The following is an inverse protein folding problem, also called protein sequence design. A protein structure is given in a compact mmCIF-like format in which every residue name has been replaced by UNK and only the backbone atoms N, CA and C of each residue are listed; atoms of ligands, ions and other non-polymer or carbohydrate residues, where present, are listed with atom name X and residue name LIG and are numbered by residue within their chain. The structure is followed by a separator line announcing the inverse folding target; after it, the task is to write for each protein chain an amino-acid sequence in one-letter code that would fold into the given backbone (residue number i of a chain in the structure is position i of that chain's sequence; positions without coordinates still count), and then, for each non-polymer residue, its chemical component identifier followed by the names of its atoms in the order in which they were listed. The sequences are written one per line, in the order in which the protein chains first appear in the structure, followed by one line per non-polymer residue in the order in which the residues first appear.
data_IF_592974904731
#
_entry.id   IF_592974904731
#
_cell.length_a   1.000
_cell.length_b   1.000
_cell.length_c   1.000
_cell.angle_alpha   90.00
_cell.angle_beta   90.00
_cell.angle_gamma   90.00
#
_symmetry.space_group_name_H-M   'P 1'
#
loop_
_entity.id
_entity.type
_entity.pdbx_description
1 polymer ?
#
# COMPACT_ATOMS: atom_id res chain seq x y z
N UNK A 1 29.99 13.90 68.03
CA UNK A 1 29.39 13.82 67.20
C UNK A 1 28.66 14.91 65.98
N UNK A 2 28.11 14.57 64.66
CA UNK A 2 27.37 15.86 63.51
C UNK A 2 28.93 16.51 63.15
N UNK A 3 28.99 16.31 62.04
CA UNK A 3 28.36 16.42 60.76
C UNK A 3 29.75 15.95 59.32
N UNK A 4 29.24 14.53 58.88
CA UNK A 4 29.30 13.77 58.53
C UNK A 4 28.57 14.08 57.32
N UNK A 5 28.24 15.53 56.99
CA UNK A 5 26.93 16.06 56.24
C UNK A 5 27.33 17.05 55.11
N UNK A 6 28.27 17.27 54.87
CA UNK A 6 28.85 17.96 53.78
C UNK A 6 29.96 17.48 52.20
N UNK A 7 29.99 15.77 52.66
CA UNK A 7 30.60 15.08 51.36
C UNK A 7 29.67 13.88 50.67
N UNK A 8 28.49 14.71 50.82
CA UNK A 8 27.19 13.75 50.07
C UNK A 8 26.59 14.64 48.81
N UNK A 9 27.37 16.07 48.59
CA UNK A 9 26.66 16.79 47.90
C UNK A 9 27.57 16.99 46.43
N UNK A 10 28.24 15.83 45.93
CA UNK A 10 29.35 16.15 44.48
C UNK A 10 28.77 14.41 43.72
N UNK A 11 28.19 13.62 44.04
CA UNK A 11 28.24 12.68 43.55
C UNK A 11 26.26 12.30 42.87
N UNK A 12 26.02 12.95 43.34
CA UNK A 12 24.36 13.04 43.00
C UNK A 12 23.50 13.56 41.86
N UNK A 13 24.13 14.44 40.98
CA UNK A 13 24.48 14.93 40.01
C UNK A 13 24.23 14.60 38.63
N UNK A 14 25.36 13.32 38.72
CA UNK A 14 25.30 12.74 37.23
C UNK A 14 24.83 11.66 36.65
N UNK A 15 23.66 10.83 37.93
CA UNK A 15 23.27 9.78 37.68
C UNK A 15 21.53 9.98 37.30
N UNK A 16 20.94 11.24 37.41
CA UNK A 16 19.32 12.25 36.94
C UNK A 16 19.57 12.43 36.03
N UNK A 17 20.72 12.57 35.14
CA UNK A 17 20.71 13.21 33.19
C UNK A 17 20.76 11.85 32.87
N UNK A 18 20.49 10.89 33.35
CA UNK A 18 20.52 9.67 32.24
C UNK A 18 19.44 8.77 32.58
N UNK A 19 17.82 9.93 32.02
CA UNK A 19 16.31 9.32 33.22
C UNK A 19 15.92 10.37 31.86
N UNK A 20 16.41 11.09 30.60
CA UNK A 20 15.56 12.25 29.88
C UNK A 20 15.86 11.40 28.31
N UNK A 21 16.83 10.33 27.81
CA UNK A 21 16.77 9.53 27.09
C UNK A 21 16.17 8.21 26.93
N UNK A 22 15.34 7.28 27.93
CA UNK A 22 14.73 6.26 27.97
C UNK A 22 13.43 6.47 28.31
N UNK A 23 12.82 6.35 27.81
CA UNK A 23 11.38 6.10 27.39
C UNK A 23 10.80 6.93 27.51
N UNK A 24 10.20 7.10 26.13
CA UNK A 24 8.46 6.84 25.21
C UNK A 24 8.98 5.99 24.23
N UNK A 25 9.28 4.38 24.71
CA UNK A 25 9.19 3.33 23.74
C UNK A 25 8.09 2.72 23.99
N UNK A 26 6.98 3.28 24.48
CA UNK A 26 5.71 2.51 24.41
C UNK A 26 4.61 2.57 23.10
N UNK A 27 4.84 2.57 21.77
CA UNK A 27 3.87 1.53 20.85
C UNK A 27 4.99 0.47 20.26
N UNK A 28 4.15 -0.50 20.42
CA UNK A 28 4.58 -1.89 19.68
C UNK A 28 4.32 -1.18 18.23
N UNK A 29 5.81 -1.40 17.80
CA UNK A 29 5.98 -0.82 16.39
C UNK A 29 4.95 -2.14 15.30
N UNK A 30 4.01 -1.79 15.44
CA UNK A 30 3.32 -2.82 14.75
C UNK A 30 3.85 -2.58 13.35
N UNK A 31 4.38 -3.34 12.96
CA UNK A 31 4.52 -3.67 11.57
C UNK A 31 3.40 -3.39 10.59
N UNK A 32 4.22 -2.04 9.96
CA UNK A 32 2.73 -1.45 8.99
C UNK A 32 2.54 -2.02 7.57
N UNK A 33 1.54 -2.89 7.39
CA UNK A 33 1.44 -3.72 6.57
C UNK A 33 2.20 -3.19 4.97
N UNK A 34 2.33 -1.51 4.69
CA UNK A 34 2.86 -1.22 3.78
C UNK A 34 3.51 -0.55 3.64
N UNK A 35 5.01 -0.85 3.30
CA UNK A 35 6.28 -0.06 3.05
C UNK A 35 6.00 0.61 1.94
N UNK A 36 6.46 1.86 1.97
CA UNK A 36 7.33 2.67 1.37
C UNK A 36 8.05 2.52 0.81
N UNK A 37 8.07 2.63 -0.38
CA UNK A 37 9.84 2.07 -0.77
C UNK A 37 10.83 2.89 -1.26
N UNK A 38 10.06 4.51 -1.29
CA UNK A 38 10.74 5.55 -1.77
C UNK A 38 11.00 6.05 -3.22
N UNK A 39 10.63 4.80 -3.83
CA UNK A 39 10.81 4.52 -5.25
C UNK A 39 9.20 4.99 -5.75
N UNK A 40 8.43 5.09 -5.43
CA UNK A 40 7.27 5.45 -6.21
C UNK A 40 6.41 3.81 -6.47
N UNK A 41 6.48 2.86 -5.12
CA UNK A 41 6.14 1.94 -5.07
C UNK A 41 5.99 1.50 -3.64
N UNK A 42 5.16 0.91 -3.10
CA UNK A 42 4.76 0.39 -1.90
C UNK A 42 4.70 -1.08 -1.82
N UNK A 43 5.30 -1.94 -0.72
CA UNK A 43 4.92 -3.43 -0.37
C UNK A 43 4.08 -3.65 0.45
N UNK A 44 3.44 -4.70 -0.17
CA UNK A 44 2.38 -5.01 0.51
C UNK A 44 3.01 -6.77 1.40
N UNK A 45 3.66 -6.05 3.09
CA UNK A 45 4.19 -7.16 3.60
C UNK A 45 3.35 -8.15 4.05
N UNK A 46 2.10 -8.22 3.92
CA UNK A 46 0.79 -9.31 4.29
C UNK A 46 0.47 -10.24 2.86
N UNK A 47 0.74 -9.68 2.00
CA UNK A 47 0.23 -10.12 0.66
C UNK A 47 1.69 -10.67 -0.62
N UNK A 48 2.69 -9.89 0.28
CA UNK A 48 3.69 -10.49 -0.16
C UNK A 48 3.88 -9.53 -2.16
N UNK A 49 2.63 -9.19 -2.25
CA UNK A 49 2.63 -7.77 -3.88
C UNK A 49 3.73 -6.74 -3.23
N UNK A 50 3.53 -5.84 -4.62
CA UNK A 50 4.09 -4.71 -4.89
C UNK A 50 3.07 -4.07 -5.47
N UNK A 51 2.62 -2.51 -5.36
CA UNK A 51 2.22 -1.86 -6.03
C UNK A 51 2.54 -0.70 -6.24
N UNK A 52 1.78 0.14 -7.34
CA UNK A 52 2.05 1.74 -7.58
C UNK A 52 2.01 2.78 -6.23
N UNK A 53 2.84 3.12 -6.29
CA UNK A 53 2.18 4.23 -5.32
C UNK A 53 1.03 5.36 -5.34
N UNK A 54 1.25 5.80 -6.93
CA UNK A 54 0.22 6.37 -7.11
C UNK A 54 -0.49 5.46 -8.01
N UNK A 55 -2.13 5.41 -7.81
CA UNK A 55 -3.37 4.67 -7.79
C UNK A 55 -4.06 5.09 -9.21
N UNK A 56 -3.47 6.44 -9.19
CA UNK A 56 -4.13 7.30 -10.55
C UNK A 56 -3.12 7.53 -11.78
N UNK A 57 -1.91 7.03 -11.42
CA UNK A 57 -0.98 6.99 -12.71
C UNK A 57 -1.31 7.20 -14.28
N UNK A 58 -2.27 6.44 -14.36
CA UNK A 58 -3.23 6.53 -15.92
C UNK A 58 -4.43 7.43 -16.06
N UNK A 59 -4.62 7.79 -15.08
CA UNK A 59 -6.10 8.14 -15.35
C UNK A 59 -7.12 6.47 -15.99
N UNK A 60 -8.47 6.63 -16.31
CA UNK A 60 -8.92 6.09 -16.75
C UNK A 60 -9.03 5.25 -18.43
N UNK A 61 -9.05 4.18 -18.60
CA UNK A 61 -8.79 3.77 -20.08
C UNK A 61 -9.85 2.23 -20.09
N UNK A 62 -9.84 1.86 -21.28
CA UNK A 62 -10.34 0.61 -21.92
C UNK A 62 -9.41 -0.90 -21.06
N UNK A 63 -10.02 -1.72 -21.16
CA UNK A 63 -9.18 -3.08 -19.87
C UNK A 63 -7.78 -3.49 -20.84
N UNK A 64 -7.82 -3.22 -22.56
CA UNK A 64 -7.13 -4.00 -23.40
C UNK A 64 -5.81 -2.81 -23.37
N UNK A 65 -6.17 -1.51 -23.18
CA UNK A 65 -5.14 0.14 -22.97
C UNK A 65 -4.67 -0.34 -21.54
N UNK A 66 -5.06 -0.65 -20.75
CA UNK A 66 -4.80 -0.86 -19.26
C UNK A 66 -4.16 -2.19 -18.92
N UNK A 67 -4.15 -3.23 -19.29
CA UNK A 67 -3.13 -4.68 -19.42
C UNK A 67 -1.97 -3.72 -20.09
N UNK A 68 -2.08 -3.58 -21.13
CA UNK A 68 -0.39 -3.01 -22.39
C UNK A 68 -0.19 -1.96 -21.24
N UNK A 69 -0.53 -0.70 -20.35
CA UNK A 69 0.22 0.25 -19.97
C UNK A 69 0.80 -0.65 -18.60
N UNK A 70 0.23 -1.56 -18.15
CA UNK A 70 0.61 -1.81 -16.63
C UNK A 70 2.14 -2.96 -17.78
N UNK A 71 1.73 -3.90 -18.15
CA UNK A 71 2.65 -4.72 -18.79
C UNK A 71 4.14 -4.16 -19.22
N UNK A 72 3.85 -2.36 -19.96
CA UNK A 72 4.94 -1.99 -20.60
C UNK A 72 5.44 -0.54 -19.44
N UNK A 73 5.09 -0.64 -18.12
CA UNK A 73 5.90 0.32 -17.37
C UNK A 73 6.63 -0.32 -16.37
N UNK A 74 7.65 0.67 -16.42
CA UNK A 74 9.10 0.51 -15.36
C UNK A 74 8.93 1.59 -14.55
N UNK A 75 9.25 1.51 -13.24
CA UNK A 75 9.36 2.25 -12.30
C UNK A 75 10.36 2.34 -11.23
N UNK A 76 11.58 2.92 -11.44
CA UNK A 76 12.52 3.15 -11.29
C UNK A 76 13.19 1.89 -11.58
N UNK A 77 12.91 1.52 -13.00
CA UNK A 77 13.81 0.09 -13.73
C UNK A 77 13.16 -1.08 -13.20
N UNK A 78 12.18 -0.95 -12.05
CA UNK A 78 11.37 -2.07 -11.62
C UNK A 78 10.12 -1.70 -12.44
N UNK A 79 10.50 -3.77 -13.61
CA UNK A 79 9.43 -3.86 -14.24
C UNK A 79 8.60 -5.22 -14.32
N UNK A 80 7.63 -5.87 -14.79
CA UNK A 80 6.82 -6.59 -14.58
C UNK A 80 5.34 -6.68 -13.90
N UNK A 81 4.98 -5.64 -14.13
CA UNK A 81 3.40 -5.08 -14.13
C UNK A 81 2.53 -5.31 -14.12
N UNK A 82 1.52 -5.88 -13.97
CA UNK A 82 -0.08 -6.13 -14.40
C UNK A 82 -0.94 -5.60 -13.98
N UNK A 83 -2.26 -5.77 -14.11
CA UNK A 83 -3.33 -5.43 -13.60
C UNK A 83 -3.66 -6.59 -12.65
N UNK A 84 -4.10 -6.13 -11.16
CA UNK A 84 -4.44 -6.63 -10.03
C UNK A 84 -5.33 -7.73 -10.46
N UNK A 85 -5.11 -9.08 -10.36
CA UNK A 85 -6.47 -10.22 -10.10
C UNK A 85 -7.67 -10.01 -9.27
N UNK A 86 -8.79 -10.48 -9.61
CA UNK A 86 -10.26 -10.60 -8.74
C UNK A 86 -9.92 -11.24 -8.04
N UNK A 87 -9.04 -11.36 -7.00
CA UNK A 87 -8.76 -12.33 -6.22
C UNK A 87 -7.84 -10.94 -5.08
N UNK A 88 -6.68 -10.45 -5.28
CA UNK A 88 -5.92 -9.78 -4.89
C UNK A 88 -6.96 -7.96 -4.55
N UNK A 89 -7.83 -7.95 -5.81
CA UNK A 89 -8.49 -6.63 -5.14
C UNK A 89 -9.32 -6.42 -4.32
N UNK A 90 -10.15 -7.47 -3.07
CA UNK A 90 -10.68 -7.38 -2.59
C UNK A 90 -10.03 -7.03 -0.91
N UNK A 91 -8.41 -7.88 -1.53
CA UNK A 91 -7.47 -7.54 -0.04
C UNK A 91 -6.89 -5.96 0.06
N UNK A 92 -6.89 -5.63 -1.25
CA UNK A 92 -6.62 -4.23 -1.55
C UNK A 92 -6.82 -2.94 -0.73
N UNK A 93 -8.66 -3.35 -1.38
CA UNK A 93 -10.01 -2.64 -0.89
C UNK A 93 -9.97 -2.00 0.50
N UNK A 94 -9.97 -3.81 1.27
CA UNK A 94 -10.10 -3.60 2.92
C UNK A 94 -9.23 -2.85 3.37
N UNK A 95 -7.58 -3.17 3.07
CA UNK A 95 -6.25 -2.73 3.59
C UNK A 95 -6.21 -1.49 3.43
N UNK A 96 -6.45 -0.60 2.47
CA UNK A 96 -6.45 1.07 2.11
C UNK A 96 -7.51 1.33 3.12
N UNK A 97 -8.79 1.16 3.80
CA UNK A 97 -9.23 1.45 5.22
C UNK A 97 -8.36 1.91 5.98
N UNK A 98 -7.45 1.63 6.57
CA UNK A 98 -6.39 1.56 6.85
C UNK A 98 -5.81 2.74 7.18
N UNK A 99 -3.74 2.71 7.67
CA UNK A 99 -2.83 3.31 7.17
C UNK A 99 -2.60 2.95 6.35
N UNK A 100 -2.17 4.05 5.28
CA UNK A 100 -1.73 3.16 3.58
C UNK A 100 -1.12 5.04 3.38
N UNK A 101 0.54 4.36 2.56
CA UNK A 101 1.19 5.48 1.72
C UNK A 101 0.43 5.58 0.56
N UNK A 102 -0.30 5.26 0.08
CA UNK A 102 -0.91 5.61 -1.51
C UNK A 102 -1.31 6.42 -1.74
N UNK A 103 -1.10 7.41 -2.62
CA UNK A 103 -1.65 8.41 -3.30
C UNK A 103 -2.62 8.37 -4.38
N UNK A 104 -3.76 9.33 -4.85
CA UNK A 104 -4.19 9.03 -5.81
C UNK A 104 -5.26 8.41 -6.03
N UNK A 105 -5.54 7.54 -4.96
CA UNK A 105 -7.22 6.39 -5.20
C UNK A 105 -8.59 7.10 -5.53
N UNK A 106 -8.66 6.68 -6.39
CA UNK A 106 -10.28 7.20 -6.71
C UNK A 106 -11.31 6.28 -6.22
N UNK A 107 -12.27 7.13 -5.94
CA UNK A 107 -13.67 6.52 -5.39
C UNK A 107 -14.51 5.72 -6.22
N UNK A 108 -14.03 5.22 -7.56
CA UNK A 108 -14.84 4.58 -8.62
C UNK A 108 -13.61 2.95 -9.16
N UNK A 109 -14.67 2.62 -10.45
CA UNK A 109 -14.17 1.13 -10.45
C UNK A 109 -12.73 1.36 -10.99
N UNK A 110 -11.81 0.52 -10.79
CA UNK A 110 -10.38 -0.07 -11.00
C UNK A 110 -10.53 -1.32 -12.05
N UNK A 111 -9.62 -1.50 -13.02
CA UNK A 111 -9.69 -2.87 -13.62
C UNK A 111 -8.92 -3.96 -12.90
N UNK A 112 -9.66 -5.03 -13.00
CA UNK A 112 -8.53 -5.94 -12.56
C UNK A 112 -8.07 -6.95 -14.08
N UNK A 113 -7.49 -7.32 -13.81
CA UNK A 113 -6.74 -8.30 -14.65
C UNK A 113 -7.65 -10.04 -15.36
N UNK A 114 -8.50 -10.47 -14.11
CA UNK A 114 -8.82 -11.91 -14.65
C UNK A 114 -9.95 -11.42 -15.84
N UNK A 115 -10.09 -12.64 -16.51
CA UNK A 115 -11.43 -12.96 -17.93
C UNK A 115 -12.83 -12.94 -16.90
N UNK A 116 -13.69 -13.07 -17.53
CA UNK A 116 -14.96 -13.68 -16.99
C UNK A 116 -15.05 -14.21 -17.93
N UNK A 117 -15.16 -15.73 -17.52
CA UNK A 117 -15.69 -17.02 -19.42
C UNK A 117 -16.92 -16.94 -19.38
N UNK A 118 -18.13 -16.32 -17.93
CA UNK A 118 -19.25 -16.59 -17.76
C UNK A 118 -20.26 -15.87 -19.42
N UNK A 119 -19.92 -14.93 -19.20
CA UNK A 119 -20.06 -13.83 -20.31
C UNK A 119 -19.92 -13.50 -21.22
N UNK A 120 -19.60 -14.03 -22.89
CA UNK A 120 -19.00 -13.10 -23.75
C UNK A 120 -17.74 -12.83 -23.40
N UNK A 121 -16.54 -12.80 -24.85
CA UNK A 121 -15.48 -12.66 -24.55
C UNK A 121 -15.10 -10.71 -24.41
N UNK A 122 -16.14 -10.36 -23.81
CA UNK A 122 -16.21 -8.61 -23.59
C UNK A 122 -16.08 -8.33 -22.00
N UNK A 123 -16.65 -9.49 -20.89
CA UNK A 123 -16.79 -9.44 -19.89
C UNK A 123 -15.57 -9.06 -18.77
N UNK A 124 -15.22 -8.20 -17.68
CA UNK A 124 -13.91 -8.17 -17.23
C UNK A 124 -14.14 -7.93 -15.55
N UNK A 125 -13.66 -8.32 -15.09
CA UNK A 125 -13.70 -7.58 -13.46
C UNK A 125 -13.35 -6.16 -13.00
N UNK A 126 -14.04 -5.77 -12.38
CA UNK A 126 -13.50 -4.30 -12.21
C UNK A 126 -14.28 -4.23 -10.61
N UNK A 127 -13.43 -3.11 -9.66
CA UNK A 127 -13.77 -3.19 -8.35
C UNK A 127 -14.17 -1.87 -7.94
N UNK A 128 -15.07 -1.24 -7.65
CA UNK A 128 -15.58 0.22 -6.96
C UNK A 128 -14.95 0.89 -5.71
N UNK A 129 -13.49 1.21 -5.83
CA UNK A 129 -12.94 1.60 -4.37
C UNK A 129 -13.73 2.50 -3.89
N UNK A 130 -15.17 3.29 -3.92
CA UNK A 130 -15.57 3.37 -2.73
C UNK A 130 -16.67 2.98 -2.02
N UNK A 131 -17.70 2.17 -2.70
CA UNK A 131 -18.25 0.87 -2.30
C UNK A 131 -17.81 -0.76 -1.89
N UNK A 132 -16.61 -1.21 -2.18
CA UNK A 132 -16.39 -2.36 -2.14
C UNK A 132 -16.94 -3.34 -3.32
N UNK A 133 -17.80 -3.05 -4.27
CA UNK A 133 -18.48 -3.60 -5.05
C UNK A 133 -17.77 -4.77 -6.19
N UNK A 134 -17.35 -5.71 -6.54
CA UNK A 134 -16.78 -6.61 -6.84
C UNK A 134 -17.90 -6.61 -8.41
N UNK A 135 -17.78 -5.96 -9.43
CA UNK A 135 -18.52 -6.53 -10.26
C UNK A 135 -17.90 -7.17 -11.72
N UNK A 136 -18.64 -8.29 -12.45
CA UNK A 136 -17.92 -9.65 -13.00
C UNK A 136 -18.51 -9.17 -14.62
N UNK A 137 -19.51 -8.53 -14.71
CA UNK A 137 -19.97 -7.96 -16.25
C UNK A 137 -19.48 -6.73 -16.86
N UNK A 138 -18.23 -6.43 -16.56
CA UNK A 138 -17.73 -5.31 -16.93
C UNK A 138 -17.71 -4.63 -17.74
N UNK A 139 -18.02 -4.17 -18.98
CA UNK A 139 -17.46 -4.17 -20.33
C UNK A 139 -15.97 -3.67 -21.10
N UNK A 140 -15.66 -4.46 -21.37
CA UNK A 140 -14.16 -4.27 -21.33
C UNK A 140 -13.54 -3.00 -22.00
N UNK A 141 -14.45 -2.25 -23.16
CA UNK A 141 -14.40 -0.87 -23.80
C UNK A 141 -14.68 0.06 -22.80
N UNK A 142 -14.80 0.11 -21.11
CA UNK A 142 -15.17 1.26 -19.71
C UNK A 142 -14.24 1.88 -19.84
N UNK A 143 -14.44 3.25 -19.55
CA UNK A 143 -13.04 3.52 -18.98
C UNK A 143 -13.06 3.71 -17.85
N UNK A 144 -12.17 2.68 -16.99
CA UNK A 144 -11.73 2.53 -15.49
C UNK A 144 -10.78 2.69 -15.13
N UNK A 145 -10.42 3.32 -14.27
CA UNK A 145 -8.79 3.35 -13.32
C UNK A 145 -8.30 2.10 -13.56
N UNK A 146 -6.89 2.21 -13.77
CA UNK A 146 -5.20 1.52 -13.76
C UNK A 146 -4.55 1.32 -12.51
N UNK A 147 -5.01 0.73 -12.04
CA UNK A 147 -3.54 0.90 -10.46
C UNK A 147 -2.94 -0.52 -10.93
N UNK A 148 -1.46 -0.46 -11.12
CA UNK A 148 -0.28 -1.68 -11.57
C UNK A 148 -0.06 -2.47 -10.10
N UNK A 149 0.07 -3.59 -9.83
CA UNK A 149 0.94 -4.63 -9.15
C UNK A 149 1.70 -5.78 -9.53
N UNK A 150 2.61 -6.28 -8.99
CA UNK A 150 3.39 -7.51 -9.35
C UNK A 150 4.05 -8.31 -8.27
N UNK A 151 4.22 -9.19 -8.28
CA UNK A 151 4.96 -10.33 -7.47
C UNK A 151 6.41 -9.97 -6.88
N UNK A 152 6.50 -9.72 -5.70
CA UNK A 152 7.52 -9.07 -5.01
C UNK A 152 9.05 -10.25 -5.77
N UNK A 153 8.87 -11.42 -5.82
CA UNK A 153 9.90 -12.65 -6.19
C UNK A 153 9.17 -13.41 -7.28
#
# INVERSE_FOLDING_TARGET
MANIWTKFFTTAALAFMLCLTGLVVSGEAQAQRFVDNGNGTVTDTVTGLMWTKDANMFGNMDWDSATSRCASLAVDGITGWRLPSKGEFPEIYSATRGQHPFEGIQGDCYWASTHYTGYGEHARYSMHMFTGRLSKLSHKDNPFYVWCVRNTY
#
